data_IF_159486207550
#
_entry.id   IF_159486207550
#
_cell.length_a   1.000
_cell.length_b   1.000
_cell.length_c   1.000
_cell.angle_alpha   90.00
_cell.angle_beta   90.00
_cell.angle_gamma   90.00
#
_symmetry.space_group_name_H-M   'P 1'
#
loop_
_entity.id
_entity.type
_entity.pdbx_description
1 polymer ?
#
# COMPACT_ATOMS: atom_id res chain seq x y z
N UNK A 1 -7.53 -4.82 -4.74
CA UNK A 1 -6.89 -4.82 -3.20
C UNK A 1 -5.24 -5.02 -3.20
N UNK A 2 -4.96 -4.99 -2.63
CA UNK A 2 -2.78 -4.75 -2.27
C UNK A 2 -2.33 -6.28 -2.17
N UNK A 3 -1.30 -6.20 -2.21
CA UNK A 3 -0.53 -7.71 -1.70
C UNK A 3 0.35 -7.09 -1.10
N UNK A 4 0.31 -7.87 0.29
CA UNK A 4 1.65 -7.76 1.28
C UNK A 4 2.45 -8.70 1.31
N UNK A 5 3.65 -8.06 0.65
CA UNK A 5 4.56 -9.61 -0.02
C UNK A 5 5.84 -9.19 1.51
N UNK A 6 6.11 -10.51 1.48
CA UNK A 6 7.53 -10.83 2.60
C UNK A 6 8.63 -10.50 1.70
N UNK A 7 8.37 -10.52 0.48
CA UNK A 7 9.77 -10.18 -0.56
C UNK A 7 9.90 -9.19 -1.44
N UNK A 8 10.79 -8.02 -1.39
CA UNK A 8 11.12 -7.14 -2.19
C UNK A 8 11.17 -7.20 -3.59
N UNK A 9 12.78 -7.46 -3.37
CA UNK A 9 13.04 -7.56 -5.02
C UNK A 9 12.50 -8.97 -5.94
N UNK A 10 11.48 -9.34 -6.03
CA UNK A 10 10.48 -10.16 -6.61
C UNK A 10 11.04 -10.24 -8.34
N UNK A 11 11.10 -11.39 -8.94
CA UNK A 11 10.81 -10.79 -10.53
C UNK A 11 9.34 -10.71 -10.51
N UNK A 12 9.15 -9.68 -10.87
CA UNK A 12 7.81 -8.97 -11.46
C UNK A 12 7.53 -9.18 -12.71
N UNK A 13 7.94 -10.23 -14.01
CA UNK A 13 7.17 -10.93 -14.38
C UNK A 13 5.85 -12.13 -14.04
N UNK A 14 6.82 -13.25 -13.19
CA UNK A 14 6.58 -14.50 -12.68
C UNK A 14 5.60 -13.66 -11.53
N UNK A 15 5.74 -12.44 -10.52
CA UNK A 15 4.37 -12.16 -9.70
C UNK A 15 3.51 -11.59 -10.14
N UNK A 16 3.57 -10.65 -11.41
CA UNK A 16 2.59 -10.48 -12.26
C UNK A 16 1.30 -11.23 -12.84
N UNK A 17 2.01 -12.71 -13.30
CA UNK A 17 1.41 -13.14 -13.87
C UNK A 17 0.31 -14.03 -12.60
N UNK A 18 1.00 -13.86 -11.46
CA UNK A 18 -0.19 -14.50 -10.32
C UNK A 18 -1.64 -13.12 -9.95
N UNK A 19 -0.75 -12.12 -9.57
CA UNK A 19 -1.49 -11.35 -9.29
C UNK A 19 -2.72 -10.29 -9.36
N UNK A 20 -1.95 -9.86 -10.87
CA UNK A 20 -2.90 -8.93 -11.87
C UNK A 20 -4.08 -9.83 -12.28
N UNK A 21 -4.44 -10.95 -12.49
CA UNK A 21 -6.03 -11.42 -12.76
C UNK A 21 -6.68 -11.67 -11.68
N UNK A 22 -6.08 -11.42 -9.93
CA UNK A 22 -6.60 -11.05 -9.29
C UNK A 22 -7.14 -10.22 -8.73
N UNK A 23 -6.85 -8.98 -9.55
CA UNK A 23 -7.04 -7.51 -9.81
C UNK A 23 -6.39 -6.61 -8.67
N UNK A 24 -5.52 -7.31 -8.15
CA UNK A 24 -4.30 -6.57 -7.29
C UNK A 24 -3.55 -5.46 -8.04
N UNK A 25 -3.58 -4.56 -7.13
CA UNK A 25 -3.28 -2.45 -7.71
C UNK A 25 -2.02 -2.30 -7.26
N UNK A 26 -1.69 -3.07 -6.40
CA UNK A 26 -0.43 -2.21 -5.54
C UNK A 26 -0.04 -3.59 -5.06
N UNK A 27 1.70 -3.48 -4.58
CA UNK A 27 2.46 -4.17 -3.75
C UNK A 27 2.94 -3.32 -2.09
N UNK A 28 2.80 -4.21 -1.38
CA UNK A 28 3.08 -3.21 0.27
C UNK A 28 3.43 -4.33 1.30
N UNK A 29 3.71 -4.27 2.33
CA UNK A 29 4.02 -5.03 3.22
C UNK A 29 3.80 -5.48 4.67
N UNK A 30 2.37 -4.85 5.01
CA UNK A 30 1.82 -4.41 5.90
C UNK A 30 0.45 -4.67 6.55
N UNK A 31 -0.26 -4.52 5.21
CA UNK A 31 -1.87 -4.43 5.13
C UNK A 31 -2.45 -5.64 5.80
N UNK A 32 -1.80 -6.75 5.19
CA UNK A 32 -2.33 -8.31 5.33
C UNK A 32 -2.36 -8.54 7.07
N UNK A 33 -1.16 -8.20 7.82
CA UNK A 33 -1.04 -8.42 8.89
C UNK A 33 -1.74 -7.36 10.03
N UNK A 34 -1.80 -6.55 9.89
CA UNK A 34 -2.96 -5.28 9.86
C UNK A 34 -3.89 -5.46 10.37
N UNK A 35 -4.68 -6.10 9.40
CA UNK A 35 -5.77 -6.44 9.19
C UNK A 35 -6.35 -7.79 9.79
N UNK A 36 -5.19 -8.49 9.98
CA UNK A 36 -5.66 -9.69 10.03
C UNK A 36 -5.64 -9.67 11.95
N UNK A 37 -4.37 -9.21 12.47
CA UNK A 37 -4.51 -8.58 13.89
C UNK A 37 -5.65 -8.12 14.02
N UNK A 38 -6.44 -6.48 13.44
CA UNK A 38 -7.31 -5.83 13.69
C UNK A 38 -8.66 -6.74 13.45
N UNK A 39 -9.04 -7.77 13.02
CA UNK A 39 -10.05 -9.00 13.51
C UNK A 39 -9.81 -9.57 14.75
N UNK A 40 -8.20 -10.18 14.50
CA UNK A 40 -7.83 -10.86 15.76
C UNK A 40 -8.40 -10.48 17.24
N UNK A 41 -7.78 -9.17 17.44
CA UNK A 41 -7.78 -8.61 18.41
C UNK A 41 -8.77 -7.22 18.63
N UNK A 42 -10.06 -7.16 17.82
CA UNK A 42 -11.01 -6.03 18.18
C UNK A 42 -11.12 -4.93 18.11
N UNK A 43 -9.75 -4.47 17.34
CA UNK A 43 -9.36 -2.86 17.12
C UNK A 43 -9.67 -2.41 15.72
N UNK A 44 -10.26 -1.67 15.83
CA UNK A 44 -10.31 -0.64 14.47
C UNK A 44 -9.06 -0.50 13.45
N UNK A 45 -9.25 -0.96 12.24
CA UNK A 45 -7.97 -0.47 11.45
C UNK A 45 -8.43 0.14 10.02
N UNK A 46 -7.31 0.92 9.23
CA UNK A 46 -7.46 1.70 7.80
C UNK A 46 -6.30 1.47 7.23
N UNK A 47 -6.14 1.41 6.35
CA UNK A 47 -4.53 1.88 5.42
C UNK A 47 -5.19 2.77 3.76
N UNK A 48 -4.12 3.93 4.05
CA UNK A 48 -4.17 4.31 2.49
C UNK A 48 -2.32 4.77 2.23
N UNK A 49 -2.49 4.37 0.87
CA UNK A 49 -0.96 4.01 0.57
C UNK A 49 -1.02 5.30 -0.83
N UNK A 50 0.46 5.59 -0.70
CA UNK A 50 0.58 6.90 -1.41
C UNK A 50 1.80 6.01 -2.47
N UNK A 51 1.21 5.75 -3.85
CA UNK A 51 2.37 5.19 -4.91
C UNK A 51 3.68 5.94 -5.09
N UNK A 52 4.50 5.46 -4.80
CA UNK A 52 6.34 5.72 -4.86
C UNK A 52 6.81 5.11 -6.09
N UNK A 53 6.00 4.18 -6.96
CA UNK A 53 6.98 3.97 -7.91
C UNK A 53 5.89 3.55 -8.72
N UNK A 54 5.97 2.54 -9.92
CA UNK A 54 5.45 2.41 -11.52
C UNK A 54 5.92 0.97 -11.75
N UNK A 55 7.22 0.38 -10.80
CA UNK A 55 7.62 -0.64 -11.29
C UNK A 55 6.87 -1.73 -11.76
N UNK A 56 5.57 -2.10 -10.99
CA UNK A 56 5.06 -3.15 -11.75
C UNK A 56 4.66 -3.54 -13.23
N UNK A 57 4.39 -2.01 -13.40
CA UNK A 57 3.99 -1.47 -15.23
C UNK A 57 5.15 -1.37 -15.92
N UNK A 58 5.63 -0.19 -15.77
CA UNK A 58 7.31 0.21 -16.31
C UNK A 58 8.53 -1.36 -16.40
N UNK A 59 8.18 -2.56 -15.51
CA UNK A 59 9.02 -3.62 -15.37
C UNK A 59 10.71 -2.79 -14.66
N UNK A 60 10.60 -1.35 -14.11
CA UNK A 60 12.41 -0.68 -13.93
C UNK A 60 12.31 -0.30 -12.85
N UNK A 61 12.91 -0.58 -12.01
CA UNK A 61 13.26 0.06 -10.09
C UNK A 61 13.23 1.57 -10.78
N UNK A 62 12.16 2.27 -10.75
CA UNK A 62 12.08 3.62 -10.80
C UNK A 62 11.33 4.51 -9.66
N UNK A 63 12.22 4.43 -8.12
CA UNK A 63 11.41 5.16 -7.26
C UNK A 63 11.45 6.84 -7.53
N UNK A 64 10.22 7.26 -6.98
CA UNK A 64 10.29 8.57 -6.84
C UNK A 64 10.75 9.39 -6.03
N UNK A 65 11.27 10.42 -6.05
CA UNK A 65 12.54 11.04 -4.80
C UNK A 65 11.31 11.63 -4.05
N UNK A 66 12.17 12.04 -2.92
CA UNK A 66 11.35 12.76 -1.50
C UNK A 66 10.98 13.78 -1.59
N UNK A 67 11.29 14.91 -2.36
CA UNK A 67 10.14 16.05 -3.18
C UNK A 67 8.95 15.92 -4.18
N UNK A 68 9.40 14.81 -4.96
CA UNK A 68 8.38 14.22 -5.95
C UNK A 68 7.07 13.85 -4.58
N UNK A 69 7.44 13.35 -4.04
CA UNK A 69 6.67 12.88 -2.94
C UNK A 69 5.76 13.48 -1.98
N UNK A 70 6.25 14.49 -1.71
CA UNK A 70 6.50 15.60 -0.37
C UNK A 70 4.25 15.75 -0.33
N UNK A 71 4.48 16.09 -1.78
CA UNK A 71 2.56 17.26 -1.94
C UNK A 71 1.67 15.84 -1.71
N UNK A 72 2.13 14.61 -2.37
CA UNK A 72 1.25 13.10 -2.50
C UNK A 72 0.88 12.71 -0.55
N UNK A 73 2.14 13.22 0.42
CA UNK A 73 1.75 12.38 1.21
C UNK A 73 1.31 13.47 2.40
N UNK A 74 1.70 14.52 2.39
CA UNK A 74 0.69 15.82 2.86
C UNK A 74 -0.49 15.52 2.70
N UNK A 75 -1.26 15.54 1.64
CA UNK A 75 -2.37 15.30 1.66
C UNK A 75 -3.04 13.94 1.72
N UNK A 76 -1.89 12.85 1.81
CA UNK A 76 -2.40 11.64 2.25
C UNK A 76 -2.73 12.15 3.93
N UNK A 77 -1.88 12.56 4.52
CA UNK A 77 -1.38 12.49 6.00
C UNK A 77 -3.10 13.43 6.75
N UNK A 78 -2.92 14.49 5.82
CA UNK A 78 -4.79 15.59 6.24
C UNK A 78 -5.71 14.55 6.24
N UNK A 79 -5.73 14.00 4.99
CA UNK A 79 -7.26 13.10 4.54
C UNK A 79 -6.71 11.61 5.41
N UNK A 80 -5.72 11.15 6.07
CA UNK A 80 -6.02 10.09 7.46
C UNK A 80 -5.98 10.59 8.48
N UNK A 81 -5.71 11.64 9.32
CA UNK A 81 -6.18 12.61 10.30
C UNK A 81 -7.82 13.23 10.16
N UNK A 82 -8.01 13.35 9.01
CA UNK A 82 -9.37 13.84 9.10
C UNK A 82 -10.54 12.16 9.59
N UNK A 83 -9.77 11.68 8.51
CA UNK A 83 -10.80 10.41 8.86
C UNK A 83 -10.46 9.56 10.39
N UNK A 84 -9.51 9.84 11.12
CA UNK A 84 -8.75 8.98 12.05
C UNK A 84 -9.85 9.99 13.02
N UNK A 85 -9.81 11.10 13.25
CA UNK A 85 -11.02 12.49 14.13
C UNK A 85 -12.36 11.61 13.67
N UNK A 86 -12.89 11.27 12.82
CA UNK A 86 -14.33 11.07 12.05
C UNK A 86 -14.89 9.50 13.06
N UNK A 87 -13.63 8.52 13.03
CA UNK A 87 -14.64 7.03 13.71
C UNK A 87 -14.71 7.53 15.07
N UNK A 88 -15.53 6.81 15.55
CA UNK A 88 -16.57 6.49 16.80
C UNK A 88 -15.34 5.28 17.51
N UNK A 89 -13.96 5.63 18.96
CA UNK A 89 -13.82 4.88 19.28
C UNK A 89 -15.13 3.92 20.40
#
# INVERSE_FOLDING_TARGET
>A
PVISSDYFYIDIDEFMKTWRPRGSIAVEMECATLFTLARLRGFKAGALLVVSDATLVKKEWELATAEDLKNAVEKASKAVFEAAIKIKV
#
